data_IF_892585382603
#
_entry.id   IF_892585382603
#
_cell.length_a   1.000
_cell.length_b   1.000
_cell.length_c   1.000
_cell.angle_alpha   90.00
_cell.angle_beta   90.00
_cell.angle_gamma   90.00
#
_symmetry.space_group_name_H-M   'P 1'
#
loop_
_entity.id
_entity.type
_entity.pdbx_description
1 polymer ?
#
# COMPACT_ATOMS: atom_id res chain seq x y z
N UNK A 1 -27.24 29.24 -51.34
CA UNK A 1 -26.18 29.07 -50.71
C UNK A 1 -25.31 27.83 -51.23
N UNK A 2 -24.25 27.28 -51.76
CA UNK A 2 -23.62 26.28 -51.65
C UNK A 2 -23.16 25.50 -50.15
N UNK A 3 -23.33 24.02 -50.24
CA UNK A 3 -23.16 23.00 -49.16
C UNK A 3 -21.56 23.87 -48.84
N UNK A 4 -21.32 24.17 -48.94
CA UNK A 4 -19.86 24.25 -48.64
C UNK A 4 -20.06 25.84 -47.35
N UNK A 5 -20.89 26.73 -48.28
CA UNK A 5 -21.43 28.41 -47.22
C UNK A 5 -22.54 27.57 -46.33
N UNK A 6 -22.70 26.52 -45.92
CA UNK A 6 -23.54 26.12 -44.79
C UNK A 6 -23.00 25.15 -44.09
N UNK A 7 -22.08 24.62 -44.25
CA UNK A 7 -20.43 24.28 -43.19
C UNK A 7 -19.73 24.99 -42.53
N UNK A 8 -19.35 26.32 -43.84
CA UNK A 8 -18.96 27.33 -43.08
C UNK A 8 -19.50 28.12 -42.00
N UNK A 9 -21.07 28.30 -42.21
CA UNK A 9 -21.75 29.09 -41.49
C UNK A 9 -22.04 28.37 -39.65
N UNK A 10 -22.19 27.02 -40.11
CA UNK A 10 -22.53 26.13 -38.89
C UNK A 10 -21.25 25.91 -38.08
N UNK A 11 -19.44 26.20 -38.78
CA UNK A 11 -18.32 25.86 -37.74
C UNK A 11 -18.20 27.59 -37.30
N UNK A 12 -18.78 28.44 -37.65
CA UNK A 12 -18.47 29.89 -37.25
C UNK A 12 -19.47 30.14 -36.02
N UNK A 13 -20.69 29.73 -36.53
CA UNK A 13 -21.51 29.90 -35.22
C UNK A 13 -20.99 29.02 -34.38
N UNK A 14 -20.72 27.64 -34.31
CA UNK A 14 -20.31 26.59 -33.15
C UNK A 14 -19.24 27.13 -32.59
N UNK A 15 -18.46 28.01 -33.04
CA UNK A 15 -17.31 28.90 -32.39
C UNK A 15 -17.17 29.76 -31.93
N UNK A 16 -17.98 30.60 -32.13
CA UNK A 16 -18.69 31.65 -31.71
C UNK A 16 -19.25 31.09 -30.35
N UNK A 17 -19.71 30.04 -30.27
CA UNK A 17 -20.92 30.01 -29.02
C UNK A 17 -20.10 29.37 -28.06
N UNK A 18 -18.39 28.74 -28.09
CA UNK A 18 -17.49 28.39 -27.46
C UNK A 18 -16.66 28.89 -27.00
N UNK A 19 -16.44 30.23 -27.42
CA UNK A 19 -16.22 31.38 -26.77
C UNK A 19 -16.67 32.55 -26.08
N UNK A 20 -17.74 32.22 -25.98
CA UNK A 20 -19.23 32.82 -25.48
C UNK A 20 -18.97 32.31 -23.61
N UNK A 21 -18.92 31.03 -23.94
CA UNK A 21 -19.02 29.88 -23.22
C UNK A 21 -17.70 29.42 -21.81
N UNK A 22 -16.76 30.36 -22.87
CA UNK A 22 -14.95 30.67 -21.98
C UNK A 22 -14.60 31.93 -21.63
N UNK A 23 -15.69 32.82 -22.14
CA UNK A 23 -15.22 34.42 -21.55
C UNK A 23 -16.81 35.16 -20.45
N UNK A 24 -18.11 34.08 -20.23
CA UNK A 24 -18.52 34.39 -18.95
C UNK A 24 -18.78 33.78 -18.57
N UNK A 25 -18.11 32.55 -18.38
CA UNK A 25 -18.07 31.94 -17.12
C UNK A 25 -17.45 32.92 -15.46
N UNK A 26 -18.03 33.27 -14.78
CA UNK A 26 -17.03 33.86 -13.03
C UNK A 26 -16.55 32.76 -13.07
N UNK A 27 -14.97 33.17 -12.89
CA UNK A 27 -14.33 32.23 -11.93
C UNK A 27 -14.12 32.27 -10.46
N UNK A 28 -15.37 31.59 -9.89
CA UNK A 28 -16.12 31.16 -8.71
C UNK A 28 -16.78 29.56 -8.12
N UNK A 29 -16.24 29.15 -7.47
CA UNK A 29 -16.37 27.98 -7.59
C UNK A 29 -15.62 26.81 -7.66
N UNK A 30 -14.22 26.89 -7.51
CA UNK A 30 -13.40 25.96 -7.17
C UNK A 30 -14.01 24.74 -5.86
N UNK A 31 -14.05 23.83 -5.62
CA UNK A 31 -14.69 22.89 -4.46
C UNK A 31 -13.89 23.03 -3.72
N UNK A 32 -14.19 23.15 -2.48
CA UNK A 32 -13.08 23.68 -0.80
C UNK A 32 -12.46 22.50 -0.79
N UNK A 33 -12.56 21.59 -1.71
CA UNK A 33 -11.94 19.91 -1.34
C UNK A 33 -10.33 20.23 -1.63
N UNK A 34 -10.23 20.73 -2.70
CA UNK A 34 -8.68 21.39 -3.27
C UNK A 34 -7.75 21.49 -2.15
N UNK A 35 -7.74 22.16 -1.29
CA UNK A 35 -6.56 22.88 -0.53
C UNK A 35 -6.51 21.81 0.54
N UNK A 36 -7.64 21.11 0.83
CA UNK A 36 -7.09 19.89 2.04
C UNK A 36 -6.70 18.45 1.34
N UNK A 37 -6.53 18.14 0.29
CA UNK A 37 -5.35 17.13 -0.49
C UNK A 37 -4.19 17.92 -0.51
N UNK A 38 -4.04 18.97 -1.27
CA UNK A 38 -3.06 19.98 -1.22
C UNK A 38 -1.96 20.13 0.19
N UNK A 39 -2.68 20.39 1.29
CA UNK A 39 -2.05 20.33 2.49
C UNK A 39 -1.86 18.92 2.66
N UNK A 40 -2.88 17.79 2.52
CA UNK A 40 -2.05 16.79 2.83
C UNK A 40 -0.54 16.60 2.17
N UNK A 41 -0.47 16.78 0.68
CA UNK A 41 1.09 16.79 0.15
C UNK A 41 2.13 17.73 0.65
N UNK A 42 1.09 19.23 0.89
CA UNK A 42 2.77 20.00 1.32
C UNK A 42 2.69 20.28 2.59
N UNK A 43 2.33 19.44 3.58
CA UNK A 43 2.38 19.41 5.02
C UNK A 43 3.71 18.54 5.23
N UNK A 44 4.25 17.44 4.20
CA UNK A 44 5.42 16.74 4.26
C UNK A 44 6.31 17.54 3.36
N UNK A 45 6.47 18.39 3.07
CA UNK A 45 7.61 19.31 2.35
C UNK A 45 8.32 20.38 3.11
N UNK A 46 7.40 21.04 4.10
CA UNK A 46 7.61 22.04 5.09
C UNK A 46 8.62 21.94 6.40
N UNK A 47 8.06 20.31 7.17
CA UNK A 47 9.04 20.63 8.63
C UNK A 47 10.20 19.82 8.16
N UNK A 48 11.38 20.34 7.28
CA UNK A 48 12.96 20.49 7.72
C UNK A 48 13.74 21.64 6.99
N UNK A 49 13.42 22.81 7.31
CA UNK A 49 14.46 23.87 7.29
C UNK A 49 15.02 23.54 8.72
N UNK A 50 16.95 23.35 8.24
CA UNK A 50 17.58 23.62 9.32
C UNK A 50 17.98 25.00 9.25
N UNK A 51 17.75 25.61 10.20
CA UNK A 51 18.35 27.30 10.44
C UNK A 51 19.66 26.67 11.43
N UNK A 52 20.69 26.66 10.83
CA UNK A 52 22.19 26.77 11.03
C UNK A 52 22.49 28.16 11.94
N UNK A 53 22.17 28.32 13.73
CA UNK A 53 23.02 29.26 14.01
C UNK A 53 24.15 28.99 14.68
N UNK A 54 25.30 29.34 14.44
CA UNK A 54 26.36 28.93 14.99
C UNK A 54 26.94 30.06 16.24
N UNK A 55 26.29 29.57 17.41
CA UNK A 55 27.58 30.43 18.60
C UNK A 55 28.13 29.31 19.72
N UNK A 56 29.67 29.76 19.08
CA UNK A 56 30.72 28.93 19.90
C UNK A 56 31.04 29.90 21.13
N UNK A 57 30.42 29.30 22.42
CA UNK A 57 30.98 29.78 23.36
C UNK A 57 31.67 28.60 24.34
N UNK A 58 33.45 28.41 23.99
CA UNK A 58 33.75 27.90 25.02
C UNK A 58 34.21 28.69 26.77
N UNK A 59 34.54 27.37 27.21
CA UNK A 59 34.66 27.30 28.72
C UNK A 59 35.23 25.91 29.15
N UNK A 60 36.26 25.38 29.35
CA UNK A 60 36.94 24.86 30.03
C UNK A 60 37.09 25.11 31.01
N UNK A 61 36.78 24.09 32.24
CA UNK A 61 37.19 24.36 33.95
C UNK A 61 37.75 22.83 33.78
N UNK A 62 38.86 23.01 34.48
CA UNK A 62 39.60 21.99 35.05
C UNK A 62 39.72 22.04 36.61
N UNK A 63 39.38 20.51 36.64
CA UNK A 63 40.23 20.19 38.17
C UNK A 63 38.97 19.55 38.79
N UNK A 64 38.49 18.35 39.60
CA UNK A 64 39.37 17.44 40.09
C UNK A 64 38.43 16.01 40.51
N UNK A 65 39.28 15.12 40.81
CA UNK A 65 38.55 13.81 40.47
C UNK A 65 37.68 13.46 42.23
N UNK A 66 36.65 12.48 42.03
CA UNK A 66 36.33 11.54 42.64
C UNK A 66 35.82 10.10 42.20
N UNK A 67 36.16 9.41 42.60
CA UNK A 67 35.36 8.12 41.31
C UNK A 67 33.99 7.67 41.32
N UNK A 68 33.51 7.02 40.19
CA UNK A 68 32.56 6.44 39.58
C UNK A 68 32.46 6.05 38.68
N UNK A 69 32.75 4.65 38.43
CA UNK A 69 32.77 3.91 36.98
C UNK A 69 31.09 4.06 36.23
N UNK A 70 31.34 4.65 34.71
CA UNK A 70 30.65 4.92 33.69
C UNK A 70 31.61 4.37 32.51
N UNK A 71 32.35 2.65 32.43
CA UNK A 71 31.86 2.32 31.20
C UNK A 71 30.74 2.37 30.41
N UNK A 72 30.33 2.94 29.21
CA UNK A 72 29.51 2.29 28.26
C UNK A 72 29.83 1.20 27.66
N UNK A 73 29.02 0.51 27.75
CA UNK A 73 29.03 -1.01 27.30
C UNK A 73 29.58 -0.51 25.48
N UNK A 74 31.06 -1.27 25.27
CA UNK A 74 31.19 -1.27 23.83
C UNK A 74 29.70 -2.18 23.32
N UNK A 75 29.29 -1.13 22.26
CA UNK A 75 28.34 -2.22 21.58
C UNK A 75 28.76 -3.57 21.23
N UNK A 76 27.60 -4.96 21.32
CA UNK A 76 28.22 -5.97 20.34
C UNK A 76 27.91 -6.01 19.34
N UNK A 77 29.00 -6.52 18.71
CA UNK A 77 29.41 -6.55 16.96
C UNK A 77 28.77 -7.66 16.85
N UNK A 78 27.37 -7.37 16.40
CA UNK A 78 26.51 -8.46 15.75
C UNK A 78 27.35 -9.15 14.28
N UNK A 79 27.48 -10.76 14.54
CA UNK A 79 27.83 -11.19 13.60
C UNK A 79 26.88 -11.30 12.81
N UNK A 80 26.52 -10.53 11.33
CA UNK A 80 25.26 -10.63 10.42
C UNK A 80 25.76 -11.78 9.43
N UNK A 81 25.91 -12.47 9.80
CA UNK A 81 25.93 -13.87 8.96
C UNK A 81 25.05 -13.82 7.51
N UNK A 82 25.62 -14.31 6.61
CA UNK A 82 25.00 -14.54 5.26
C UNK A 82 24.01 -12.92 5.06
N UNK A 83 24.18 -12.19 5.65
CA UNK A 83 23.42 -10.55 5.06
C UNK A 83 24.63 -10.06 4.00
N UNK A 84 24.50 -9.92 2.59
CA UNK A 84 25.19 -8.96 1.96
C UNK A 84 25.25 -7.02 1.95
N UNK A 85 26.54 -7.13 2.46
CA UNK A 85 27.27 -5.63 2.60
C UNK A 85 27.09 -5.22 0.98
N UNK A 86 26.10 -4.10 0.52
CA UNK A 86 26.78 -3.68 -0.38
C UNK A 86 26.85 -1.86 -0.43
N UNK A 87 27.22 -1.54 -1.52
CA UNK A 87 27.73 0.19 -1.85
C UNK A 87 27.55 0.53 -3.17
N UNK A 88 27.84 2.21 -3.18
CA UNK A 88 27.42 2.01 -4.73
C UNK A 88 27.81 1.26 -5.90
N UNK A 89 29.19 1.12 -5.49
CA UNK A 89 29.92 -0.09 -6.50
C UNK A 89 29.27 -1.05 -7.11
N UNK A 90 28.72 -2.19 -5.90
CA UNK A 90 28.51 -3.41 -6.37
C UNK A 90 27.14 -3.39 -6.32
N UNK A 91 25.86 -2.26 -6.11
CA UNK A 91 24.84 -2.54 -5.90
C UNK A 91 23.91 -2.24 -7.25
N UNK A 92 24.19 -1.93 -8.64
CA UNK A 92 23.59 -2.34 -9.73
C UNK A 92 23.93 -3.97 -10.49
N UNK A 93 25.26 -3.91 -10.40
CA UNK A 93 25.31 -5.28 -10.57
C UNK A 93 24.68 -6.56 -9.63
N UNK A 94 24.74 -6.37 -8.39
CA UNK A 94 24.39 -7.11 -7.78
C UNK A 94 22.74 -7.46 -7.92
N UNK A 95 21.93 -6.35 -7.75
CA UNK A 95 20.54 -6.48 -7.87
C UNK A 95 19.63 -6.89 -9.19
N UNK A 96 20.79 -6.90 -10.09
CA UNK A 96 20.52 -7.44 -11.36
C UNK A 96 20.89 -8.84 -11.35
N UNK A 97 22.06 -9.28 -11.00
CA UNK A 97 22.18 -10.62 -10.94
C UNK A 97 21.40 -11.68 -10.20
N UNK A 98 20.84 -11.33 -8.93
CA UNK A 98 20.51 -11.52 -8.07
C UNK A 98 18.72 -11.62 -8.19
N UNK A 99 17.88 -12.62 -8.80
CA UNK A 99 16.81 -12.29 -8.97
C UNK A 99 15.60 -11.73 -7.98
N UNK A 100 16.11 -12.14 -6.78
CA UNK A 100 15.51 -11.59 -5.59
C UNK A 100 15.95 -11.35 -4.17
N UNK A 101 15.97 -9.60 -4.00
CA UNK A 101 16.72 -9.11 -3.23
C UNK A 101 16.60 -8.03 -2.40
N UNK A 102 16.12 -8.16 -0.98
CA UNK A 102 15.62 -7.44 0.00
C UNK A 102 16.87 -6.65 -0.01
N UNK A 103 17.03 -5.55 0.38
CA UNK A 103 17.76 -4.00 0.82
C UNK A 103 17.48 -3.82 1.78
N UNK A 104 18.31 -3.41 2.94
CA UNK A 104 18.23 -2.98 4.20
C UNK A 104 19.01 -1.67 4.12
N UNK A 105 17.88 -0.41 3.98
CA UNK A 105 19.06 0.91 4.24
C UNK A 105 18.88 1.32 5.49
N UNK A 106 20.28 1.12 6.02
CA UNK A 106 20.01 1.89 7.86
C UNK A 106 21.34 2.71 8.28
N UNK A 107 21.32 3.09 9.55
CA UNK A 107 22.38 3.99 9.98
C UNK A 107 22.91 3.59 11.14
N UNK A 108 23.63 3.36 11.30
CA UNK A 108 24.65 2.95 12.46
C UNK A 108 24.57 2.75 13.74
N UNK A 109 23.83 4.07 13.95
CA UNK A 109 23.80 4.91 15.38
C UNK A 109 22.09 4.64 15.29
N UNK A 110 21.32 4.25 14.27
CA UNK A 110 20.05 4.19 14.43
C UNK A 110 19.85 2.77 15.64
N UNK A 111 18.66 3.06 16.86
CA UNK A 111 18.47 2.36 17.25
C UNK A 111 17.63 0.85 16.78
N UNK A 112 16.43 1.71 16.31
CA UNK A 112 15.67 0.47 15.15
C UNK A 112 16.49 -0.65 14.33
N UNK A 113 17.56 0.58 13.30
CA UNK A 113 17.90 -0.64 12.92
C UNK A 113 19.46 -1.74 13.52
N UNK A 114 19.37 -0.99 14.52
CA UNK A 114 20.31 -1.83 15.60
C UNK A 114 19.71 -3.11 15.90
N UNK A 115 18.18 -2.70 16.36
CA UNK A 115 17.41 -3.44 16.32
C UNK A 115 16.73 -4.54 15.81
N UNK A 116 16.45 -4.15 14.61
CA UNK A 116 16.68 -5.03 13.08
C UNK A 116 17.36 -5.87 13.20
N UNK A 117 18.94 -5.46 13.19
CA UNK A 117 19.75 -6.26 12.66
C UNK A 117 19.84 -7.89 13.23
N UNK A 118 19.83 -8.45 14.24
CA UNK A 118 20.12 -9.96 14.54
C UNK A 118 18.69 -10.59 13.55
N UNK A 119 17.85 -10.30 13.58
CA UNK A 119 16.03 -10.88 12.77
C UNK A 119 16.80 -10.72 11.34
N UNK A 120 17.47 -9.89 10.89
CA UNK A 120 17.45 -9.88 9.79
C UNK A 120 18.25 -11.04 9.40
N UNK A 121 19.52 -11.07 9.84
CA UNK A 121 20.31 -11.84 9.64
C UNK A 121 19.97 -13.48 9.47
N UNK A 122 18.82 -13.38 10.41
CA UNK A 122 18.68 -14.78 10.94
C UNK A 122 17.62 -15.20 9.72
N UNK A 123 17.05 -14.43 9.25
CA UNK A 123 16.01 -14.65 7.82
C UNK A 123 16.66 -14.27 6.65
N UNK A 124 17.82 -13.99 6.64
CA UNK A 124 18.76 -13.81 5.48
C UNK A 124 19.30 -15.76 5.53
N UNK A 125 19.36 -16.16 6.65
CA UNK A 125 19.87 -17.35 6.98
C UNK A 125 18.94 -18.44 6.59
N UNK A 126 17.72 -17.74 7.17
CA UNK A 126 16.74 -19.14 6.68
C UNK A 126 16.17 -19.04 5.07
N UNK A 127 16.18 -17.83 4.34
CA UNK A 127 16.25 -17.86 3.01
C UNK A 127 17.00 -18.00 2.23
N UNK A 128 18.22 -18.61 2.55
CA UNK A 128 19.50 -19.02 1.97
C UNK A 128 18.84 -20.23 0.44
N UNK A 129 18.97 -19.43 -0.73
CA UNK A 129 18.69 -20.04 -1.52
C UNK A 129 17.41 -19.78 -2.35
N UNK A 130 16.66 -19.74 -1.79
CA UNK A 130 15.51 -18.76 -2.31
C UNK A 130 15.00 -17.17 -2.64
N UNK A 131 16.27 -16.48 -1.27
CA UNK A 131 16.24 -15.30 -1.64
C UNK A 131 17.52 -14.32 -0.95
N UNK A 132 17.89 -13.55 -1.51
CA UNK A 132 19.05 -12.78 -1.08
C UNK A 132 18.19 -11.28 -0.12
N UNK A 133 19.31 -11.22 1.03
CA UNK A 133 19.13 -10.23 2.13
C UNK A 133 20.10 -9.48 2.14
N UNK A 134 20.45 -8.26 2.08
CA UNK A 134 21.32 -7.11 1.78
C UNK A 134 21.26 -6.31 2.34
N UNK A 135 22.21 -5.04 3.20
CA UNK A 135 22.34 -4.32 3.47
C UNK A 135 22.96 -3.28 2.57
N UNK A 136 23.15 -1.90 3.66
CA UNK A 136 23.09 -0.51 2.96
C UNK A 136 23.60 0.97 3.90
N UNK A 137 24.83 0.70 4.41
CA UNK A 137 24.22 2.26 5.41
C UNK A 137 24.72 3.48 4.29
N UNK A 138 23.03 3.87 4.78
CA UNK A 138 22.65 5.38 4.21
C UNK A 138 23.42 6.41 4.51
N UNK A 139 24.23 6.06 5.59
CA UNK A 139 24.70 7.15 5.98
C UNK A 139 25.76 7.74 5.64
N UNK A 140 26.82 6.55 4.96
CA UNK A 140 27.87 6.22 3.88
C UNK A 140 27.87 6.39 2.66
N UNK A 141 26.90 5.94 2.05
CA UNK A 141 26.49 5.74 0.59
C UNK A 141 25.16 6.66 0.11
N UNK A 142 25.02 8.04 0.41
CA UNK A 142 24.83 8.89 0.64
C UNK A 142 23.66 8.53 -0.60
N UNK A 143 24.44 8.79 -1.83
CA UNK A 143 23.87 8.39 -3.50
C UNK A 143 22.50 7.45 -3.69
N UNK A 144 22.57 6.48 -2.74
CA UNK A 144 22.10 5.23 -3.38
C UNK A 144 20.62 5.69 -2.22
N UNK A 145 20.91 6.43 -0.70
CA UNK A 145 19.48 6.72 -0.14
C UNK A 145 19.02 8.19 -0.96
N UNK A 146 19.17 8.91 -1.56
CA UNK A 146 18.94 9.90 -2.32
C UNK A 146 18.06 9.03 -3.38
N UNK A 147 18.69 8.34 -4.40
CA UNK A 147 18.29 7.97 -5.67
C UNK A 147 16.93 6.98 -5.01
N UNK A 148 16.75 6.48 -3.86
CA UNK A 148 15.54 5.77 -3.56
C UNK A 148 14.66 6.25 -2.68
N UNK A 149 15.06 7.46 -2.50
CA UNK A 149 14.02 8.44 -1.65
C UNK A 149 14.01 8.09 -0.47
N UNK A 150 14.70 7.36 0.24
CA UNK A 150 15.19 7.01 1.91
C UNK A 150 15.06 8.00 3.20
N UNK A 151 13.93 8.10 3.76
CA UNK A 151 13.84 9.40 4.47
C UNK A 151 13.88 8.96 6.11
N UNK A 152 14.07 7.44 6.10
CA UNK A 152 14.27 7.17 7.55
C UNK A 152 14.97 5.70 7.51
N UNK A 153 15.46 5.24 9.13
CA UNK A 153 15.82 3.58 9.30
C UNK A 153 15.18 3.50 9.99
N UNK A 154 15.02 1.82 10.09
CA UNK A 154 15.81 1.11 8.76
C UNK A 154 14.13 1.18 7.57
N UNK A 155 15.02 1.15 6.53
CA UNK A 155 13.70 1.17 5.41
C UNK A 155 14.20 -0.16 4.61
N UNK A 156 13.01 -1.43 3.77
CA UNK A 156 13.26 -2.81 3.90
C UNK A 156 13.34 -2.21 2.13
N UNK A 157 13.67 -2.41 1.68
CA UNK A 157 12.92 -2.19 -0.24
C UNK A 157 13.73 -3.66 -0.53
N UNK A 158 12.32 -4.34 -1.68
CA UNK A 158 12.41 -5.30 -2.46
C UNK A 158 12.85 -5.08 -3.67
N UNK A 159 14.08 -5.66 -4.34
CA UNK A 159 14.37 -5.85 -5.85
C UNK A 159 14.22 -6.87 -6.35
N UNK A 160 13.30 -7.23 -7.59
CA UNK A 160 13.73 -8.24 -8.19
C UNK A 160 13.44 -8.03 -9.92
N UNK A 161 14.93 -8.56 -10.27
CA UNK A 161 15.43 -8.57 -12.08
C UNK A 161 16.25 -6.90 -11.83
N UNK A 162 16.58 -6.75 -10.86
CA UNK A 162 17.38 -5.06 -10.57
C UNK A 162 16.68 -3.84 -10.82
N UNK A 163 15.21 -4.04 -10.79
CA UNK A 163 13.85 -2.99 -10.19
C UNK A 163 13.75 -3.41 -8.58
N UNK A 164 13.57 -2.23 -8.05
CA UNK A 164 12.43 -1.68 -7.00
C UNK A 164 10.92 -2.05 -7.16
N UNK A 165 10.84 -2.96 -6.24
CA UNK A 165 9.69 -3.78 -6.63
C UNK A 165 8.05 -3.00 -5.35
N UNK A 166 8.44 -3.24 -3.83
CA UNK A 166 7.85 -2.57 -3.33
C UNK A 166 9.00 -2.42 -2.03
N UNK A 167 8.42 -1.39 -0.93
CA UNK A 167 9.08 -1.32 0.01
C UNK A 167 8.40 -1.89 1.43
N UNK A 168 8.83 -2.75 2.20
CA UNK A 168 8.57 -3.50 3.01
C UNK A 168 8.07 -2.86 4.52
N UNK A 169 7.12 -2.81 4.78
CA UNK A 169 6.48 -2.16 6.56
C UNK A 169 5.84 -3.08 7.34
N UNK A 170 5.94 -4.23 6.90
CA UNK A 170 5.36 -5.66 7.92
C UNK A 170 6.38 -5.63 9.06
N UNK A 171 6.47 -6.25 9.92
CA UNK A 171 6.81 -6.84 11.49
C UNK A 171 7.93 -7.23 11.17
N UNK A 172 9.17 -7.05 11.78
CA UNK A 172 10.51 -6.28 12.07
C UNK A 172 11.33 -7.86 12.92
N UNK A 173 10.51 -8.93 12.46
CA UNK A 173 10.69 -10.24 12.56
C UNK A 173 11.04 -11.57 11.87
N UNK A 174 12.44 -11.89 12.16
CA UNK A 174 13.20 -13.23 11.26
C UNK A 174 11.47 -13.55 10.25
N UNK A 175 10.26 -14.19 10.81
CA UNK A 175 9.16 -15.40 10.17
C UNK A 175 8.38 -14.81 9.39
N UNK A 176 7.77 -13.12 10.07
CA UNK A 176 7.16 -12.31 9.08
C UNK A 176 7.89 -11.78 7.89
N UNK A 177 9.31 -11.60 7.92
CA UNK A 177 10.12 -11.30 7.12
C UNK A 177 10.78 -12.37 5.49
N UNK A 178 10.36 -13.53 6.21
CA UNK A 178 10.98 -14.82 5.70
C UNK A 178 10.05 -15.05 4.60
N UNK A 179 8.26 -15.09 5.95
CA UNK A 179 7.28 -14.95 4.98
C UNK A 179 7.18 -14.21 4.00
N UNK A 180 7.25 -13.10 3.86
CA UNK A 180 6.72 -12.08 2.65
C UNK A 180 7.93 -12.12 1.75
N UNK A 181 8.85 -12.29 1.86
CA UNK A 181 9.67 -12.84 0.95
C UNK A 181 9.22 -13.64 0.30
N UNK A 182 8.87 -14.80 0.90
CA UNK A 182 8.21 -16.32 0.19
C UNK A 182 7.25 -15.74 -0.95
N UNK A 183 6.12 -14.83 -0.43
CA UNK A 183 5.21 -14.48 -0.79
C UNK A 183 5.12 -13.44 -2.36
N UNK A 184 6.16 -12.97 -2.10
CA UNK A 184 6.29 -11.88 -2.77
C UNK A 184 7.29 -12.64 -3.73
N UNK A 185 7.97 -13.57 -3.73
CA UNK A 185 8.55 -14.52 -4.35
C UNK A 185 8.31 -14.94 -6.03
N UNK A 186 6.53 -14.64 -5.79
CA UNK A 186 5.99 -14.54 -7.01
C UNK A 186 6.65 -13.70 -8.29
N UNK A 187 7.37 -12.62 -8.00
CA UNK A 187 7.51 -11.35 -8.95
C UNK A 187 8.64 -11.93 -10.21
N UNK A 188 9.00 -13.40 -9.89
CA UNK A 188 9.42 -14.31 -11.01
C UNK A 188 9.24 -15.39 -11.34
N UNK A 189 8.79 -15.68 -12.90
CA UNK A 189 8.30 -17.28 -13.46
C UNK A 189 8.53 -18.60 -12.47
N UNK A 190 7.93 -19.07 -12.00
CA UNK A 190 8.18 -20.19 -10.91
C UNK A 190 8.01 -21.25 -12.07
N UNK A 191 8.93 -22.38 -11.69
CA UNK A 191 9.22 -23.33 -12.69
C UNK A 191 8.11 -24.61 -11.88
N UNK A 192 7.00 -25.27 -11.89
CA UNK A 192 6.22 -26.02 -11.51
C UNK A 192 6.71 -27.63 -12.38
N UNK A 193 7.40 -28.22 -11.78
CA UNK A 193 8.06 -29.67 -12.23
C UNK A 193 6.97 -30.77 -11.80
N UNK A 194 5.85 -30.53 -10.44
CA UNK A 194 5.19 -31.70 -10.15
C UNK A 194 3.64 -31.48 -9.79
N UNK A 195 2.67 -32.13 -10.17
CA UNK A 195 1.63 -32.23 -10.07
C UNK A 195 0.87 -32.12 -8.36
N UNK A 196 2.03 -32.36 -8.00
CA UNK A 196 1.27 -32.02 -6.38
C UNK A 196 1.32 -30.60 -5.84
N UNK A 197 2.52 -30.19 -6.17
CA UNK A 197 2.63 -28.59 -6.70
C UNK A 197 1.79 -27.73 -7.37
N UNK A 198 1.60 -28.20 -8.62
CA UNK A 198 0.40 -27.46 -9.30
C UNK A 198 -0.65 -26.96 -8.85
N UNK A 199 -1.22 -28.66 -8.02
CA UNK A 199 -2.65 -28.50 -7.50
C UNK A 199 -2.82 -27.90 -6.14
N UNK A 200 -1.20 -27.67 -5.45
CA UNK A 200 -0.94 -26.31 -4.34
C UNK A 200 -1.53 -25.62 -4.78
N UNK A 201 -1.10 -24.87 -5.83
CA UNK A 201 -1.10 -23.50 -6.54
C UNK A 201 -2.81 -23.33 -7.25
N UNK A 202 -3.21 -24.52 -7.91
CA UNK A 202 -4.49 -24.30 -8.37
C UNK A 202 -5.62 -23.89 -7.48
N UNK A 203 -5.19 -24.41 -6.09
CA UNK A 203 -6.22 -24.36 -4.60
C UNK A 203 -6.11 -22.86 -4.10
N UNK A 204 -5.14 -21.75 -4.80
CA UNK A 204 -5.40 -20.24 -3.91
C UNK A 204 -6.23 -19.74 -5.51
N UNK A 205 -7.19 -18.42 -4.61
CA UNK A 205 -8.16 -18.43 -5.26
C UNK A 205 -7.08 -16.58 -5.93
N UNK A 206 -6.47 -16.69 -6.85
CA UNK A 206 -5.51 -15.92 -7.38
C UNK A 206 -5.62 -16.24 -8.98
N UNK A 207 -5.27 -14.91 -9.32
CA UNK A 207 -5.44 -14.64 -11.31
C UNK A 207 -3.45 -15.41 -11.28
N UNK A 208 -3.80 -16.42 -12.23
CA UNK A 208 -2.35 -17.17 -12.67
C UNK A 208 -1.98 -17.31 -14.13
N UNK A 209 -0.76 -16.91 -14.16
CA UNK A 209 -0.14 -17.13 -15.86
C UNK A 209 0.75 -18.20 -15.86
N UNK A 210 0.39 -19.57 -16.49
CA UNK A 210 1.39 -19.99 -16.84
C UNK A 210 1.61 -20.43 -17.89
N UNK A 211 3.38 -20.63 -18.71
CA UNK A 211 3.31 -21.15 -19.70
C UNK A 211 4.31 -22.53 -19.79
N UNK A 212 3.47 -23.25 -20.41
CA UNK A 212 3.91 -24.38 -21.18
C UNK A 212 5.43 -24.76 -22.35
N UNK A 213 6.22 -24.52 -21.66
CA UNK A 213 7.63 -23.97 -22.85
C UNK A 213 8.22 -25.68 -23.23
N UNK A 214 9.41 -25.63 -24.25
CA UNK A 214 10.44 -26.48 -24.96
C UNK A 214 11.16 -26.96 -23.56
N UNK A 215 11.79 -25.41 -23.27
CA UNK A 215 12.86 -25.21 -22.14
C UNK A 215 12.56 -24.48 -21.11
N UNK A 216 12.71 -24.72 -19.71
CA UNK A 216 13.14 -23.36 -18.77
C UNK A 216 13.87 -22.44 -18.45
N UNK A 217 14.88 -22.40 -19.87
CA UNK A 217 15.83 -21.80 -19.58
C UNK A 217 15.57 -21.38 -21.62
N UNK A 218 15.95 -19.88 -21.72
CA UNK A 218 15.89 -19.49 -23.07
C UNK A 218 15.67 -18.26 -23.50
N UNK A 219 15.32 -18.29 -24.99
CA UNK A 219 14.33 -16.80 -25.48
C UNK A 219 12.76 -16.81 -24.85
N UNK A 220 12.34 -17.87 -24.72
CA UNK A 220 11.21 -17.75 -24.32
C UNK A 220 10.40 -17.35 -22.50
N UNK A 221 11.50 -18.40 -22.24
CA UNK A 221 11.23 -18.31 -20.54
C UNK A 221 12.01 -16.81 -20.01
N UNK A 222 12.43 -16.11 -21.14
CA UNK A 222 13.36 -14.36 -20.37
C UNK A 222 12.23 -13.82 -21.18
N UNK A 223 11.24 -13.79 -22.31
CA UNK A 223 9.98 -12.87 -22.73
C UNK A 223 8.81 -13.24 -21.62
N UNK A 224 8.75 -14.65 -21.02
CA UNK A 224 7.80 -14.41 -20.08
C UNK A 224 8.23 -13.79 -18.66
N UNK A 225 9.39 -13.91 -18.20
CA UNK A 225 9.99 -13.18 -17.61
C UNK A 225 10.05 -11.83 -17.50
N UNK A 226 10.28 -11.35 -18.56
CA UNK A 226 10.41 -9.82 -18.77
C UNK A 226 8.84 -9.50 -18.66
N UNK A 227 7.85 -10.35 -19.07
CA UNK A 227 6.51 -9.86 -19.32
C UNK A 227 5.53 -9.73 -17.27
N UNK A 228 5.84 -10.72 -17.06
CA UNK A 228 6.00 -11.32 -15.60
C UNK A 228 6.71 -9.66 -14.64
N UNK A 229 7.17 -9.05 -15.07
CA UNK A 229 7.95 -7.84 -14.69
C UNK A 229 6.92 -6.41 -14.58
N UNK A 230 6.42 -6.80 -15.37
CA UNK A 230 5.05 -5.57 -15.95
C UNK A 230 3.99 -6.31 -15.00
N UNK A 231 3.90 -7.00 -14.54
CA UNK A 231 2.54 -7.36 -14.03
C UNK A 231 2.49 -8.06 -12.56
N UNK A 232 3.32 -7.00 -11.40
CA UNK A 232 3.84 -7.42 -10.36
C UNK A 232 2.52 -8.00 -9.38
N UNK A 233 1.19 -8.15 -9.70
CA UNK A 233 -0.04 -8.28 -8.81
C UNK A 233 -0.55 -9.60 -9.33
N UNK A 234 -0.12 -10.30 -10.28
CA UNK A 234 -0.16 -11.54 -11.22
C UNK A 234 1.29 -13.02 -10.88
N UNK A 235 0.52 -14.04 -10.46
CA UNK A 235 1.57 -15.19 -10.14
C UNK A 235 1.96 -15.67 -11.73
N UNK A 236 2.85 -15.61 -12.28
CA UNK A 236 3.61 -16.39 -13.58
C UNK A 236 4.25 -17.91 -13.17
N UNK A 237 3.99 -18.84 -13.63
CA UNK A 237 4.71 -19.87 -13.51
C UNK A 237 5.02 -20.57 -15.03
N UNK A 238 5.99 -21.46 -15.36
CA UNK A 238 6.52 -22.00 -16.28
C UNK A 238 6.52 -23.76 -15.84
N UNK A 239 6.48 -24.24 -17.08
CA UNK A 239 6.43 -25.86 -16.95
C UNK A 239 6.85 -26.49 -18.01
N UNK A 240 7.60 -27.53 -18.23
CA UNK A 240 8.01 -28.46 -19.47
C UNK A 240 7.38 -29.47 -19.34
N UNK A 241 6.74 -29.69 -18.12
CA UNK A 241 5.83 -30.69 -17.91
C UNK A 241 4.75 -31.06 -18.16
N UNK A 242 4.50 -32.10 -19.34
CA UNK A 242 2.66 -32.26 -19.87
C UNK A 242 1.32 -32.49 -18.69
N UNK A 243 1.62 -33.28 -17.94
CA UNK A 243 1.20 -33.79 -16.99
C UNK A 243 1.11 -32.28 -15.73
N UNK A 244 1.54 -31.27 -15.68
CA UNK A 244 1.25 -29.89 -14.80
C UNK A 244 0.53 -29.16 -15.70
N UNK A 245 1.14 -28.89 -17.45
CA UNK A 245 0.13 -28.25 -18.11
C UNK A 245 -0.59 -28.31 -18.38
N UNK A 246 -1.36 -30.18 -18.42
CA UNK A 246 -2.93 -30.07 -18.34
C UNK A 246 -3.48 -29.71 -17.28
N UNK A 247 -2.94 -29.82 -15.95
CA UNK A 247 -4.19 -29.49 -14.45
C UNK A 247 -3.97 -27.93 -15.12
N UNK A 248 -3.71 -27.26 -15.93
CA UNK A 248 -3.34 -25.71 -15.94
C UNK A 248 -4.85 -25.65 -17.00
N UNK A 249 -4.77 -26.49 -17.87
CA UNK A 249 -6.26 -27.03 -18.98
C UNK A 249 -5.20 -26.87 -20.27
N UNK A 250 -4.09 -26.77 -19.93
CA UNK A 250 -3.26 -26.63 -21.64
C UNK A 250 -3.58 -28.30 -22.07
N UNK A 251 -3.80 -28.15 -23.52
CA UNK A 251 -3.73 -29.45 -24.15
C UNK A 251 -2.89 -30.19 -24.29
N UNK A 252 -2.34 -31.13 -24.08
CA UNK A 252 -1.25 -31.83 -24.37
C UNK A 252 -0.90 -32.19 -26.00
N UNK A 253 -1.75 -31.68 -27.23
CA UNK A 253 -1.84 -31.70 -28.50
C UNK A 253 -1.04 -29.92 -29.05
N UNK A 254 -0.91 -29.04 -28.00
CA UNK A 254 -0.62 -27.75 -28.41
C UNK A 254 0.86 -28.03 -28.12
N UNK A 255 1.26 -27.54 -29.00
CA UNK A 255 3.27 -26.90 -29.28
C UNK A 255 3.52 -26.04 -28.22
N UNK A 256 4.37 -26.47 -27.60
CA UNK A 256 5.19 -24.98 -27.13
C UNK A 256 5.94 -23.95 -27.98
N UNK A 257 6.11 -23.10 -27.68
CA UNK A 257 5.30 -22.75 -26.42
C UNK A 257 4.41 -21.75 -26.58
N UNK A 258 3.59 -22.16 -25.25
CA UNK A 258 1.66 -22.42 -24.80
C UNK A 258 1.69 -21.32 -23.27
N UNK A 259 0.69 -20.36 -23.42
CA UNK A 259 0.35 -19.73 -22.69
C UNK A 259 -0.68 -19.82 -22.14
N UNK A 260 -1.26 -20.12 -20.79
CA UNK A 260 -3.03 -19.75 -20.26
C UNK A 260 -3.10 -18.71 -19.35
N UNK A 261 -3.82 -18.33 -19.16
CA UNK A 261 -4.29 -17.65 -18.04
C UNK A 261 -5.64 -18.29 -17.43
N UNK A 262 -5.85 -18.19 -16.36
CA UNK A 262 -6.66 -19.14 -15.41
C UNK A 262 -6.95 -18.18 -14.21
N UNK A 263 -7.98 -17.69 -14.24
CA UNK A 263 -9.12 -16.91 -12.99
C UNK A 263 -9.59 -18.30 -12.00
N UNK A 264 -9.93 -18.11 -10.85
CA UNK A 264 -10.89 -18.59 -9.69
C UNK A 264 -12.05 -18.15 -9.67
N UNK A 265 -12.90 -18.69 -10.49
CA UNK A 265 -14.47 -17.93 -9.78
C UNK A 265 -15.63 -18.80 -9.55
N UNK A 266 -15.80 -19.13 -8.48
CA UNK A 266 -17.08 -19.73 -8.00
C UNK A 266 -16.74 -21.27 -8.36
N UNK A 267 -18.08 -22.18 -8.57
CA UNK A 267 -18.03 -23.67 -8.80
C UNK A 267 -17.40 -23.57 -10.41
N UNK A 268 -16.61 -22.81 -11.29
CA UNK A 268 -15.92 -23.55 -12.20
C UNK A 268 -14.62 -22.65 -12.56
N UNK A 269 -13.89 -22.96 -13.58
CA UNK A 269 -12.18 -22.28 -13.84
C UNK A 269 -12.60 -21.46 -15.05
N UNK A 270 -12.88 -20.61 -14.89
CA UNK A 270 -12.43 -19.23 -16.11
C UNK A 270 -11.25 -19.70 -16.60
N UNK A 271 -10.75 -20.04 -17.20
CA UNK A 271 -9.39 -19.76 -18.49
C UNK A 271 -9.55 -19.28 -20.16
N UNK A 272 -8.18 -18.84 -20.22
CA UNK A 272 -8.00 -18.20 -21.73
C UNK A 272 -6.41 -18.63 -22.16
N UNK A 273 -6.66 -19.57 -23.27
CA UNK A 273 -5.40 -19.46 -24.33
C UNK A 273 -4.57 -18.27 -24.47
N UNK A 274 -3.28 -18.21 -24.57
CA UNK A 274 -2.89 -17.05 -25.41
C UNK A 274 -2.55 -17.92 -26.61
N UNK A 275 -3.07 -16.65 -27.88
CA UNK A 275 -2.97 -17.33 -29.53
C UNK A 275 -1.79 -16.41 -30.05
N UNK A 276 -1.14 -15.13 -29.28
CA UNK A 276 0.03 -14.48 -30.02
C UNK A 276 1.16 -14.87 -30.02
N UNK A 277 2.31 -13.94 -30.32
CA UNK A 277 3.75 -14.63 -30.65
C UNK A 277 4.04 -14.26 -28.99
N UNK A 278 4.87 -15.41 -28.30
CA UNK A 278 5.65 -15.40 -27.68
C UNK A 278 6.42 -14.28 -27.37
N UNK A 279 6.14 -13.06 -27.11
CA UNK A 279 6.82 -12.09 -26.83
C UNK A 279 6.52 -11.15 -25.39
N UNK A 280 7.83 -10.38 -25.03
CA UNK A 280 7.28 -9.66 -23.52
C UNK A 280 5.82 -8.59 -24.21
N UNK A 281 5.88 -8.00 -25.40
CA UNK A 281 4.48 -7.18 -25.38
C UNK A 281 3.88 -7.88 -25.55
N UNK A 282 3.28 -8.60 -26.19
CA UNK A 282 2.28 -9.58 -26.70
C UNK A 282 1.64 -10.08 -25.37
N UNK A 283 2.48 -10.77 -24.76
CA UNK A 283 2.11 -11.49 -23.45
C UNK A 283 1.39 -10.71 -22.40
N UNK A 284 2.36 -9.53 -21.99
CA UNK A 284 2.19 -8.81 -21.59
C UNK A 284 -0.09 -7.79 -21.80
N UNK A 285 0.15 -7.30 -23.00
CA UNK A 285 -0.70 -7.07 -23.55
C UNK A 285 -2.45 -8.00 -23.43
N UNK A 286 -1.92 -9.02 -23.65
CA UNK A 286 -2.95 -10.35 -23.34
C UNK A 286 -3.15 -10.59 -22.11
N UNK A 287 -2.51 -10.42 -20.78
CA UNK A 287 -2.41 -10.22 -19.14
C UNK A 287 -3.54 -9.29 -18.93
N UNK A 288 -2.73 -8.13 -19.54
CA UNK A 288 -3.42 -6.86 -18.80
C UNK A 288 -5.06 -6.99 -19.51
N UNK A 289 -4.96 -6.97 -20.89
CA UNK A 289 -6.41 -7.11 -21.56
C UNK A 289 -7.40 -8.02 -21.01
N UNK A 290 -6.66 -9.57 -20.36
CA UNK A 290 -7.78 -10.21 -20.02
C UNK A 290 -7.89 -10.06 -18.57
N UNK A 291 -7.17 -9.62 -17.92
CA UNK A 291 -7.23 -9.43 -16.53
C UNK A 291 -8.25 -7.93 -16.35
N UNK A 292 -8.17 -7.13 -17.15
CA UNK A 292 -9.63 -6.18 -17.59
C UNK A 292 -10.37 -7.14 -17.95
N UNK A 293 -10.70 -7.77 -18.39
CA UNK A 293 -11.67 -8.48 -18.82
C UNK A 293 -12.11 -9.40 -18.02
N UNK A 294 -11.35 -10.03 -16.93
CA UNK A 294 -12.29 -10.59 -15.19
C UNK A 294 -12.23 -9.78 -14.28
N UNK A 295 -11.92 -8.18 -14.62
CA UNK A 295 -12.44 -7.36 -13.53
C UNK A 295 -13.57 -6.69 -14.20
N UNK A 296 -13.63 -6.26 -15.64
CA UNK A 296 -14.91 -6.40 -16.60
C UNK A 296 -16.30 -6.62 -15.91
N UNK A 297 -15.79 -8.59 -15.94
CA UNK A 297 -17.14 -9.28 -15.66
C UNK A 297 -17.74 -9.14 -14.42
N UNK A 298 -17.00 -8.77 -13.73
CA UNK A 298 -17.01 -8.42 -12.50
C UNK A 298 -18.15 -7.36 -12.44
N UNK A 299 -17.69 -6.14 -13.26
CA UNK A 299 -18.73 -5.02 -13.76
C UNK A 299 -19.58 -5.12 -14.37
N UNK A 300 -19.69 -6.04 -15.72
CA UNK A 300 -21.11 -6.19 -16.12
C UNK A 300 -22.06 -7.04 -15.55
N UNK A 301 -21.08 -8.08 -14.96
CA UNK A 301 -22.42 -8.32 -13.59
C UNK A 301 -22.89 -7.94 -12.59
N UNK A 302 -22.51 -7.15 -12.09
CA UNK A 302 -22.90 -5.86 -11.31
C UNK A 302 -23.33 -5.00 -11.89
N UNK A 303 -23.14 -4.52 -13.29
CA UNK A 303 -24.34 -3.54 -13.88
C UNK A 303 -25.93 -4.66 -14.37
N UNK A 304 -25.58 -5.34 -14.84
CA UNK A 304 -26.91 -6.26 -15.45
C UNK A 304 -27.69 -6.73 -13.64
N UNK A 305 -26.95 -6.77 -12.46
CA UNK A 305 -27.98 -7.21 -11.63
C UNK A 305 -27.37 -6.35 -11.06
N UNK A 306 -28.37 -5.27 -10.28
CA UNK A 306 -28.11 -4.05 -9.24
C UNK A 306 -27.09 -4.44 -8.32
N UNK A 307 -26.05 -4.43 -8.33
CA UNK A 307 -24.85 -5.03 -6.87
C UNK A 307 -23.64 -4.35 -7.63
N UNK A 308 -23.62 -2.52 -7.48
CA UNK A 308 -22.23 -2.44 -6.79
C UNK A 308 -21.82 -2.73 -5.60
N UNK A 309 -20.74 -2.79 -5.15
CA UNK A 309 -20.37 -3.14 -3.67
C UNK A 309 -20.60 -2.18 -2.86
N UNK A 310 -21.87 -2.26 -1.95
CA UNK A 310 -22.20 -1.33 -1.17
C UNK A 310 -21.25 -0.76 -0.11
N UNK A 311 -20.32 -1.05 0.23
CA UNK A 311 -18.78 -0.79 0.98
C UNK A 311 -18.07 -0.76 -0.03
N UNK A 312 -17.10 -0.13 0.05
CA UNK A 312 -15.82 0.24 -0.83
C UNK A 312 -14.60 -0.04 0.07
N UNK A 313 -13.43 -0.43 0.15
CA UNK A 313 -12.52 -0.73 0.63
C UNK A 313 -11.25 0.60 0.67
N UNK A 314 -11.21 1.47 1.52
CA UNK A 314 -10.70 2.32 1.14
C UNK A 314 -8.56 1.77 0.76
N UNK A 315 -8.28 2.21 -0.28
CA UNK A 315 -6.81 2.15 -1.04
C UNK A 315 -6.11 3.65 -1.08
N UNK A 316 -4.72 3.58 -1.28
CA UNK A 316 -3.91 4.79 -1.70
C UNK A 316 -4.67 5.12 -3.24
N UNK A 317 -4.86 3.80 -3.86
CA UNK A 317 -5.51 3.72 -5.69
C UNK A 317 -6.69 4.68 -5.68
N UNK A 318 -7.40 4.54 -4.74
CA UNK A 318 -9.04 4.75 -4.35
C UNK A 318 -9.05 6.08 -4.03
N UNK A 319 -8.44 6.79 -3.22
CA UNK A 319 -8.06 8.06 -2.42
C UNK A 319 -9.03 9.05 -2.92
N UNK A 320 -8.34 9.47 -4.19
CA UNK A 320 -8.78 10.68 -5.18
C UNK A 320 -10.60 10.73 -5.19
N UNK A 321 -11.07 9.31 -5.37
CA UNK A 321 -12.13 9.23 -5.89
C UNK A 321 -13.02 8.95 -4.77
N UNK A 322 -12.69 8.46 -3.45
CA UNK A 322 -13.69 8.26 -1.92
C UNK A 322 -13.76 9.49 -1.84
N UNK A 323 -12.25 10.36 -1.62
CA UNK A 323 -12.41 11.87 -1.10
C UNK A 323 -13.37 12.59 -2.12
N UNK A 324 -12.86 12.95 -3.31
CA UNK A 324 -13.45 13.39 -4.19
C UNK A 324 -15.21 13.06 -4.46
N UNK A 325 -15.60 12.18 -4.19
CA UNK A 325 -17.19 11.78 -3.78
C UNK A 325 -18.06 12.88 -3.39
N UNK A 326 -19.30 13.54 -4.05
CA UNK A 326 -19.70 14.62 -3.57
C UNK A 326 -20.99 13.98 -2.28
N UNK A 327 -21.03 13.02 -2.50
CA UNK A 327 -22.05 12.24 -1.50
C UNK A 327 -21.66 12.17 -0.08
N UNK A 328 -22.23 12.31 0.81
CA UNK A 328 -22.12 12.06 2.48
C UNK A 328 -21.70 10.69 2.57
N UNK A 329 -20.34 10.40 3.60
CA UNK A 329 -19.67 9.36 3.66
C UNK A 329 -20.06 8.72 5.11
N UNK A 330 -19.45 7.33 5.28
CA UNK A 330 -20.05 6.85 6.34
C UNK A 330 -18.62 5.86 6.64
N UNK A 331 -17.51 5.97 7.49
CA UNK A 331 -16.41 5.48 7.10
C UNK A 331 -15.76 4.38 8.38
N UNK A 332 -15.65 3.28 8.10
CA UNK A 332 -15.37 1.93 9.18
C UNK A 332 -13.92 2.09 9.03
N UNK A 333 -13.49 2.64 10.58
CA UNK A 333 -11.89 1.98 10.92
C UNK A 333 -12.11 0.81 11.38
N UNK A 334 -11.22 -0.32 11.15
CA UNK A 334 -11.15 -1.31 12.27
C UNK A 334 -10.31 -2.87 11.45
N UNK A 335 -9.82 -3.18 12.14
CA UNK A 335 -9.07 -4.56 12.21
C UNK A 335 -9.99 -5.63 10.77
N UNK A 336 -9.18 -5.97 10.11
CA UNK A 336 -9.64 -7.45 9.19
C UNK A 336 -10.36 -8.35 10.45
N UNK A 337 -9.65 -8.79 11.38
CA UNK A 337 -9.75 -9.64 12.12
C UNK A 337 -11.57 -9.63 12.78
N UNK A 338 -12.04 -7.97 12.51
CA UNK A 338 -13.45 -7.92 13.17
C UNK A 338 -14.59 -8.55 11.87
N UNK A 339 -14.75 -9.59 11.62
CA UNK A 339 -15.44 -10.03 10.39
C UNK A 339 -16.68 -9.98 10.67
N UNK A 340 -16.80 -10.21 11.94
CA UNK A 340 -18.90 -9.55 12.30
C UNK A 340 -19.33 -8.15 12.23
N UNK A 341 -18.65 -7.30 12.58
CA UNK A 341 -18.83 -6.12 12.18
C UNK A 341 -18.55 -5.71 11.23
N UNK A 342 -17.89 -6.18 10.31
CA UNK A 342 -17.54 -5.74 8.52
C UNK A 342 -18.30 -6.19 7.78
N UNK A 343 -19.19 -7.15 8.42
CA UNK A 343 -20.16 -8.17 7.51
C UNK A 343 -21.64 -7.38 7.87
N UNK A 344 -21.77 -6.82 9.08
CA UNK A 344 -23.00 -6.11 9.26
C UNK A 344 -22.95 -4.51 8.96
N UNK A 345 -21.34 -3.95 9.10
CA UNK A 345 -21.49 -2.49 8.73
C UNK A 345 -21.23 -2.84 7.06
N UNK A 346 -21.52 -4.11 6.30
CA UNK A 346 -21.27 -4.39 4.86
C UNK A 346 -23.23 -4.43 4.62
N UNK A 347 -23.89 -4.33 5.68
CA UNK A 347 -25.25 -5.51 5.27
C UNK A 347 -26.05 -3.98 5.66
N UNK A 348 -25.46 -2.88 6.85
CA UNK A 348 -26.39 -1.60 6.24
C UNK A 348 -26.05 -0.88 5.40
N UNK A 349 -25.06 -0.85 4.83
CA UNK A 349 -25.21 -0.56 3.43
C UNK A 349 -25.71 -0.45 2.45
N UNK A 350 -26.78 -1.68 2.29
CA UNK A 350 -27.32 -2.22 1.13
C UNK A 350 -28.39 -1.43 1.32
N UNK A 351 -28.61 -1.01 2.55
CA UNK A 351 -30.25 0.12 3.12
C UNK A 351 -30.13 0.73 1.79
N UNK A 352 -28.86 1.65 2.09
CA UNK A 352 -28.11 3.39 1.93
C UNK A 352 -27.88 3.14 0.34
N UNK A 353 -27.75 2.46 -0.56
CA UNK A 353 -27.19 2.49 -1.97
C UNK A 353 -27.51 3.55 -2.70
N UNK A 354 -26.92 4.34 -3.52
CA UNK A 354 -27.23 5.80 -3.89
C UNK A 354 -27.25 6.84 -2.97
N UNK A 355 -27.34 6.51 -2.25
CA UNK A 355 -27.88 7.75 -1.07
C UNK A 355 -26.68 7.88 0.12
N UNK A 356 -26.05 6.74 0.33
CA UNK A 356 -24.90 7.23 0.92
C UNK A 356 -23.41 6.71 0.83
N UNK A 357 -22.42 6.93 0.72
CA UNK A 357 -21.02 6.00 0.49
C UNK A 357 -20.85 5.35 1.67
N UNK A 358 -20.10 4.04 1.32
CA UNK A 358 -20.19 3.56 2.82
C UNK A 358 -18.29 3.10 2.52
N UNK A 359 -17.74 3.40 3.39
CA UNK A 359 -15.88 3.27 3.11
C UNK A 359 -15.32 2.73 4.24
N UNK A 360 -15.08 1.34 3.81
CA UNK A 360 -14.06 0.55 4.98
C UNK A 360 -12.41 0.97 4.64
N UNK A 361 -12.02 0.72 6.27
CA UNK A 361 -10.39 1.03 6.19
C UNK A 361 -10.26 0.20 7.15
N UNK A 362 -8.50 -0.28 6.57
CA UNK A 362 -8.39 -1.61 7.34
C UNK A 362 -7.50 -0.74 7.99
N UNK A 363 -7.65 -1.08 9.83
CA UNK A 363 -6.32 -0.34 10.98
C UNK A 363 -5.73 -1.70 11.22
N UNK A 364 -4.45 -1.32 11.40
CA UNK A 364 -3.42 -2.74 11.32
C UNK A 364 -3.37 -3.19 13.46
N UNK A 365 -3.97 -2.19 13.71
CA UNK A 365 -3.54 -2.08 15.02
C UNK A 365 -2.34 -1.34 16.03
N UNK A 366 -1.46 -0.86 14.97
CA UNK A 366 -0.64 -0.14 15.12
C UNK A 366 -0.79 1.36 15.05
N UNK A 367 0.18 2.36 15.35
CA UNK A 367 -0.08 3.86 15.43
C UNK A 367 0.71 4.05 13.72
N UNK A 368 1.29 3.32 12.97
CA UNK A 368 2.33 3.61 11.54
C UNK A 368 2.03 3.38 10.81
N UNK A 369 0.44 2.54 10.50
CA UNK A 369 -0.24 2.34 9.37
C UNK A 369 -0.95 3.75 8.33
N UNK A 370 -1.07 3.79 7.06
CA UNK A 370 -2.10 4.12 6.37
C UNK A 370 -3.58 4.68 6.94
N UNK A 371 -3.95 3.35 7.50
CA UNK A 371 -5.11 3.37 8.19
C UNK A 371 -4.73 4.09 9.32
N UNK A 372 -4.12 3.86 10.14
CA UNK A 372 -3.55 4.76 11.65
C UNK A 372 -3.79 6.07 11.47
N UNK A 373 -2.84 6.10 9.96
CA UNK A 373 -3.18 7.55 10.35
C UNK A 373 -3.94 8.27 9.84
N UNK A 374 -4.85 7.88 9.38
CA UNK A 374 -6.27 8.42 8.61
C UNK A 374 -7.32 8.36 9.94
N UNK A 375 -7.32 6.96 10.92
CA UNK A 375 -7.88 7.14 11.95
C UNK A 375 -7.70 8.19 12.91
N UNK A 376 -5.95 8.89 13.12
CA UNK A 376 -6.03 10.06 13.53
C UNK A 376 -6.67 11.40 13.04
N UNK A 377 -6.53 11.76 11.65
CA UNK A 377 -6.65 12.18 11.35
C UNK A 377 -8.60 13.05 11.17
N UNK A 378 -9.14 11.82 11.59
CA UNK A 378 -10.69 10.55 11.50
C UNK A 378 -10.93 11.69 12.70
N UNK A 379 -10.08 11.54 13.89
CA UNK A 379 -10.40 11.31 15.61
C UNK A 379 -10.57 10.37 16.24
N UNK A 380 -10.50 9.37 15.55
CA UNK A 380 -10.75 8.02 15.70
C UNK A 380 -9.82 7.61 16.55
N UNK A 381 -9.95 7.13 18.15
CA UNK A 381 -9.10 7.21 19.06
C UNK A 381 -8.62 5.23 18.63
N UNK A 382 -7.41 4.99 19.35
CA UNK A 382 -6.49 4.20 19.15
C UNK A 382 -7.19 2.52 19.93
N UNK A 383 -7.34 1.54 18.59
CA UNK A 383 -7.43 -0.02 19.64
C UNK A 383 -9.13 -0.42 19.81
N UNK A 384 -10.08 0.37 18.91
CA UNK A 384 -11.45 0.04 18.83
C UNK A 384 -12.15 0.30 17.26
N UNK A 385 -12.60 -0.31 16.89
CA UNK A 385 -13.22 -0.54 15.53
C UNK A 385 -14.53 0.61 15.90
N UNK A 386 -14.40 1.90 14.87
CA UNK A 386 -15.24 3.33 15.30
C UNK A 386 -16.00 3.32 13.75
N UNK A 387 -17.16 4.00 13.36
CA UNK A 387 -18.02 4.62 12.49
C UNK A 387 -17.31 6.21 12.33
N UNK A 388 -17.61 6.64 11.84
CA UNK A 388 -17.59 8.39 11.28
C UNK A 388 -18.33 8.72 10.02
N UNK A 389 -18.85 9.65 10.46
CA UNK A 389 -20.03 10.28 9.27
C UNK A 389 -18.70 11.59 9.10
N UNK A 390 -18.77 11.79 7.53
CA UNK A 390 -17.91 12.35 7.16
C UNK A 390 -19.07 13.62 6.05
N UNK A 391 -19.13 14.54 6.77
CA UNK A 391 -19.86 15.12 5.75
C UNK A 391 -19.22 15.85 4.16
N UNK A 392 -19.94 16.54 3.23
CA UNK A 392 -19.04 17.11 2.17
C UNK A 392 -18.49 18.08 2.23
N UNK A 393 -19.02 18.99 3.68
CA UNK A 393 -18.02 20.10 3.80
C UNK A 393 -16.80 19.64 4.51
N UNK A 394 -16.30 18.73 5.09
CA UNK A 394 -15.69 17.87 5.87
C UNK A 394 -15.57 17.93 7.38
N UNK A 395 -16.73 18.00 7.79
CA UNK A 395 -17.27 18.09 9.09
C UNK A 395 -17.57 16.51 9.44
N UNK A 396 -17.07 16.35 10.84
CA UNK A 396 -16.80 14.68 10.99
C UNK A 396 -17.96 14.76 12.66
N UNK A 397 -18.23 13.26 12.52
CA UNK A 397 -18.71 12.89 13.55
C UNK A 397 -19.00 11.40 13.94
N UNK A 398 -17.90 11.44 15.29
CA UNK A 398 -17.70 10.05 15.47
C UNK A 398 -18.96 9.58 16.23
N UNK A 399 -19.54 7.91 15.70
CA UNK A 399 -20.60 6.64 16.42
C UNK A 399 -20.01 6.16 18.12
N UNK A 400 -20.73 6.59 18.54
CA UNK A 400 -20.55 6.16 19.73
C UNK A 400 -21.76 5.34 20.32
N UNK A 401 -22.63 4.66 19.64
CA UNK A 401 -23.90 3.77 20.15
C UNK A 401 -22.81 2.22 19.77
N UNK A 402 -24.18 1.27 19.75
CA UNK A 402 -23.97 0.19 19.25
C UNK A 402 -23.45 -0.36 17.83
N UNK A 403 -21.94 -1.24 17.82
CA UNK A 403 -21.77 -1.58 16.87
C UNK A 403 -22.83 -2.94 16.19
N UNK A 404 -23.54 -2.56 16.17
CA UNK A 404 -24.63 -3.84 15.59
C UNK A 404 -25.18 -2.97 14.31
N UNK A 405 -26.38 -4.15 13.77
CA UNK A 405 -26.39 -3.62 12.73
C UNK A 405 -28.17 -2.33 12.73
N UNK A 406 -28.74 -2.63 13.35
CA UNK A 406 -29.91 -1.74 13.91
C UNK A 406 -29.12 -0.01 14.26
N UNK A 407 -28.06 -0.14 14.98
CA UNK A 407 -27.64 1.18 15.69
C UNK A 407 -26.81 1.90 14.41
N UNK A 408 -26.22 1.15 13.74
CA UNK A 408 -25.55 1.65 12.12
C UNK A 408 -26.62 2.47 11.05
N UNK A 409 -27.32 1.00 11.22
CA UNK A 409 -28.25 1.76 10.40
C UNK A 409 -29.01 3.27 11.06
N UNK A 410 -29.67 2.90 12.17
CA UNK A 410 -30.21 4.50 12.85
C UNK A 410 -29.08 5.31 12.59
N UNK A 411 -28.35 5.51 12.63
CA UNK A 411 -27.28 6.47 12.83
C UNK A 411 -26.80 7.27 11.23
N UNK A 412 -26.78 6.22 10.22
CA UNK A 412 -26.78 6.37 9.08
C UNK A 412 -28.20 7.06 8.70
N UNK A 413 -29.24 6.60 9.02
CA UNK A 413 -30.72 7.34 8.60
C UNK A 413 -30.84 9.14 9.56
N UNK A 414 -30.02 9.08 10.21
CA UNK A 414 -29.99 10.51 11.59
C UNK A 414 -29.19 11.28 10.29
N UNK A 415 -27.77 10.29 10.16
CA UNK A 415 -26.82 11.62 9.31
C UNK A 415 -27.26 11.66 7.71
N UNK A 416 -28.17 11.09 7.17
CA UNK A 416 -28.81 11.37 6.10
C UNK A 416 -29.73 12.73 5.87
N UNK A 417 -30.76 12.54 6.74
CA UNK A 417 -31.34 13.61 7.25
C UNK A 417 -30.57 15.38 7.96
N UNK A 418 -29.76 15.13 8.29
CA UNK A 418 -28.71 15.79 8.72
C UNK A 418 -29.30 16.38 10.72
N UNK A 419 -29.70 15.22 11.24
CA UNK A 419 -30.60 15.10 12.01
C UNK A 419 -29.44 14.21 13.47
N UNK A 420 -28.17 14.52 13.27
CA UNK A 420 -27.32 13.65 14.08
C UNK A 420 -27.35 14.37 15.79
N UNK A 421 -28.20 13.92 16.50
CA UNK A 421 -28.19 14.84 17.69
C UNK A 421 -28.46 13.83 19.02
N UNK A 422 -28.08 12.50 19.36
CA UNK A 422 -28.24 11.84 20.71
C UNK A 422 -26.96 10.74 20.59
N UNK A 423 -26.27 10.37 19.20
CA UNK A 423 -24.80 9.27 19.24
C UNK A 423 -23.85 9.54 18.97
N UNK A 424 -24.06 10.90 18.62
CA UNK A 424 -22.10 11.32 17.49
C UNK A 424 -21.63 12.77 18.64
N UNK A 425 -20.41 12.78 18.31
CA UNK A 425 -19.63 13.26 18.75
C UNK A 425 -19.18 14.69 17.59
N UNK A 426 -19.24 15.77 17.34
CA UNK A 426 -18.30 16.80 16.52
C UNK A 426 -16.93 16.84 17.15
N UNK A 427 -16.05 16.22 16.14
CA UNK A 427 -14.95 16.06 16.01
C UNK A 427 -14.22 17.61 15.92
N UNK A 428 -13.93 18.37 16.64
CA UNK A 428 -13.05 19.69 16.87
C UNK A 428 -12.23 19.93 15.76
N UNK A 429 -11.62 20.88 15.00
CA UNK A 429 -10.41 21.09 14.29
C UNK A 429 -9.53 21.43 15.17
N UNK A 430 -9.62 21.84 16.30
CA UNK A 430 -8.77 22.34 16.92
C UNK A 430 -7.86 21.19 18.06
N UNK A 431 -8.79 20.25 17.86
CA UNK A 431 -8.22 18.89 19.05
C UNK A 431 -6.93 17.78 17.64
N UNK A 432 -6.75 18.35 16.95
CA UNK A 432 -5.36 18.13 15.91
C UNK A 432 -4.40 18.59 16.41
N UNK A 433 -4.06 19.00 17.55
CA UNK A 433 -2.49 19.82 18.34
C UNK A 433 -1.71 18.83 18.58
N UNK A 434 -0.63 18.24 18.09
CA UNK A 434 0.40 17.59 18.39
C UNK A 434 0.52 18.21 19.74
N UNK A 435 1.45 17.48 20.76
CA UNK A 435 1.70 17.55 21.96
C UNK A 435 3.12 18.51 21.79
N UNK A 436 2.33 20.11 21.82
CA UNK A 436 3.83 20.74 21.94
C UNK A 436 4.56 21.30 23.27
N UNK A 437 5.81 21.02 23.40
CA UNK A 437 7.02 20.67 24.38
C UNK A 437 6.40 21.70 25.88
N UNK A 438 5.68 20.97 26.82
CA UNK A 438 5.71 21.75 27.93
C UNK A 438 7.18 21.31 29.11
N UNK A 439 8.05 21.80 28.81
CA UNK A 439 8.81 21.88 29.88
C UNK A 439 8.73 23.31 30.69
N UNK A 440 8.64 22.90 32.19
CA UNK A 440 8.68 24.51 33.05
C UNK A 440 7.06 24.29 33.73
N UNK A 441 6.74 23.52 35.00
CA UNK A 441 7.23 24.05 36.09
C UNK A 441 7.05 23.09 37.40
N UNK A 442 8.08 21.93 37.69
CA UNK A 442 8.33 21.53 39.27
C UNK A 442 7.93 21.81 39.87
N UNK A 443 7.16 22.09 40.82
CA UNK A 443 6.91 22.69 42.11
C UNK A 443 7.84 21.70 42.95
N UNK A 444 8.36 21.91 43.84
CA UNK A 444 9.52 21.95 45.06
C UNK A 444 8.50 20.81 45.89
N UNK A 445 9.30 19.59 46.39
CA UNK A 445 8.78 19.22 47.47
C UNK A 445 9.64 19.77 49.02
N UNK A 446 8.50 19.96 49.37
CA UNK A 446 8.94 20.52 50.87
C UNK A 446 7.82 19.84 51.78
N UNK A 447 8.32 18.65 52.56
CA UNK A 447 7.96 18.17 53.84
C UNK A 447 6.79 19.11 54.41
N UNK A 448 5.71 17.58 54.93
CA UNK A 448 5.21 17.09 56.41
C UNK A 448 4.44 15.85 56.39
N UNK A 449 5.06 15.51 57.09
CA UNK A 449 4.43 14.21 57.92
C UNK A 449 3.14 14.49 58.62
N UNK A 450 2.62 13.72 58.87
CA UNK A 450 1.88 13.28 60.02
C UNK A 450 0.77 12.11 59.60
N UNK A 451 0.61 11.08 60.66
CA UNK A 451 -0.01 10.20 61.16
C UNK A 451 -1.13 10.50 61.57
N UNK A 452 -2.27 10.16 61.32
CA UNK A 452 -3.16 9.38 62.44
C UNK A 452 -4.24 8.82 61.09
#
# INVERSE_FOLDING_TARGET
MSRAARISLFLFTSILLLFTILWFSPVSHLPSSLPLVLSFFKHQEDTFIFESNTHKDIYYDEGLENQGTNSWPENPVVDEKDVVVLTEKNFGDFIATNPYVMVEFYAPWCYWSRKLAPEYSAAATLLKGEAVLAKVDATVEMGLGRKYKIQGYPSLLLFAGGIQKSSYYGERTRDAIATWMRQKNGLVVQTVSTTEEANRILRTNSVIVMGFLDTLEGSDTKELTAASRLHADINFYQTDNVDVARLFRIDPQIKPPALVMLKWEAANRSHVGFDGQFTESEISDFVSTKNLQFTKSEISDSVSTNNAPSVITFTVDDASRILGNPMKQLWLFSTKYSLELISTFEEAAKAFRNKLVFVYVETDGTNLGLGANLAFQFGVPEGSPRVVACMANGDKYLYHGEMTFDGIKSFAEEFLEDNLSIHSVPISKSALRLPSDSHQSSPSLSSRVNYI
#
